data_IF_521130124676
#
_entry.id   IF_521130124676
#
_cell.length_a   1.000
_cell.length_b   1.000
_cell.length_c   1.000
_cell.angle_alpha   90.00
_cell.angle_beta   90.00
_cell.angle_gamma   90.00
#
_symmetry.space_group_name_H-M   'P 1'
#
loop_
_entity.id
_entity.type
_entity.pdbx_description
1 polymer ?
#
# COMPACT_ATOMS: atom_id res chain seq x y z
N UNK A 1 -22.04 -15.09 9.00
CA UNK A 1 -20.89 -14.13 8.87
C UNK A 1 -20.28 -13.82 7.37
N UNK A 2 -20.32 -13.32 6.58
CA UNK A 2 -20.04 -13.41 5.43
C UNK A 2 -18.77 -13.32 5.33
N UNK A 3 -18.23 -14.19 4.49
CA UNK A 3 -16.35 -13.83 3.88
C UNK A 3 -15.83 -12.92 3.26
N UNK A 4 -15.15 -12.06 3.81
CA UNK A 4 -14.73 -10.95 3.49
C UNK A 4 -12.77 -11.41 2.92
N UNK A 5 -12.89 -10.67 1.64
CA UNK A 5 -11.37 -11.11 0.80
C UNK A 5 -10.98 -9.95 0.90
N UNK A 6 -9.31 -9.26 1.20
CA UNK A 6 -8.56 -8.98 1.38
C UNK A 6 -7.34 -9.03 0.05
N UNK A 7 -6.61 -7.55 0.15
CA UNK A 7 -5.44 -7.64 -0.83
C UNK A 7 -3.88 -7.20 0.05
N UNK A 8 -2.93 -8.11 -0.38
CA UNK A 8 -1.77 -6.88 -0.28
C UNK A 8 -1.45 -6.30 -1.88
N UNK A 9 -0.69 -5.17 -1.81
CA UNK A 9 -0.37 -4.72 -2.83
C UNK A 9 0.99 -4.21 -2.73
N UNK A 10 2.37 -4.50 -2.83
CA UNK A 10 3.75 -4.32 -2.50
C UNK A 10 4.15 -2.94 -3.54
N UNK A 11 4.31 -1.87 -2.34
CA UNK A 11 5.30 -0.67 -3.25
C UNK A 11 6.24 -0.94 -4.26
N UNK A 12 6.34 -1.43 -5.29
CA UNK A 12 7.49 -1.54 -5.96
C UNK A 12 7.45 -0.89 -7.64
N UNK A 13 5.72 -0.83 -7.61
CA UNK A 13 5.85 -0.03 -8.79
C UNK A 13 5.63 1.21 -8.95
N UNK A 14 6.34 2.17 -10.03
CA UNK A 14 5.55 3.44 -9.78
C UNK A 14 4.49 3.98 -10.38
N UNK A 15 3.80 5.11 -9.55
CA UNK A 15 2.33 5.43 -9.43
C UNK A 15 1.90 5.39 -10.99
N UNK A 16 2.59 6.02 -11.96
CA UNK A 16 2.39 6.40 -13.47
C UNK A 16 2.44 4.86 -14.03
N UNK A 17 3.07 4.09 -13.59
CA UNK A 17 3.73 3.08 -14.11
C UNK A 17 2.91 1.64 -14.20
N UNK A 18 2.04 1.61 -13.20
CA UNK A 18 1.01 0.28 -13.03
C UNK A 18 0.77 0.26 -11.54
N UNK A 19 1.21 1.01 -10.96
CA UNK A 19 0.99 1.30 -9.54
C UNK A 19 -0.66 2.02 -9.06
N UNK A 20 -1.16 2.95 -9.69
CA UNK A 20 -2.32 3.46 -9.82
C UNK A 20 -3.42 2.33 -10.28
N UNK A 21 -3.03 1.61 -11.16
CA UNK A 21 -4.37 0.60 -11.72
C UNK A 21 -4.30 -0.54 -10.93
N UNK A 22 -3.23 -1.12 -10.72
CA UNK A 22 -3.04 -1.74 -9.37
C UNK A 22 -4.39 -1.61 -8.07
N UNK A 23 -4.06 -0.38 -7.72
CA UNK A 23 -4.91 0.22 -6.01
C UNK A 23 -6.91 0.24 -6.91
N UNK A 24 -6.68 0.79 -8.16
CA UNK A 24 -7.87 0.85 -8.70
C UNK A 24 -8.57 -0.69 -9.21
N UNK A 25 -7.56 -1.27 -9.46
CA UNK A 25 -7.89 -2.76 -9.69
C UNK A 25 -8.75 -3.92 -8.90
N UNK A 26 -8.11 -3.24 -7.53
CA UNK A 26 -8.44 -4.36 -6.17
C UNK A 26 -9.69 -3.44 -5.56
N UNK A 27 -10.33 -2.51 -5.71
CA UNK A 27 -11.73 -1.68 -5.96
C UNK A 27 -12.17 -2.30 -6.49
N UNK A 28 -12.34 -2.43 -8.12
CA UNK A 28 -13.06 -3.14 -8.90
C UNK A 28 -13.33 -4.74 -8.76
N UNK A 29 -12.68 -4.96 -8.21
CA UNK A 29 -12.60 -6.89 -8.18
C UNK A 29 -13.34 -6.49 -6.63
N UNK A 30 -13.80 -5.89 -5.98
CA UNK A 30 -14.42 -5.82 -4.96
C UNK A 30 -13.92 -6.28 -3.25
N UNK A 31 -12.49 -6.09 -3.62
CA UNK A 31 -11.71 -6.43 -2.28
C UNK A 31 -12.28 -5.74 -0.90
N UNK A 32 -12.11 -6.56 0.54
CA UNK A 32 -12.61 -5.47 1.73
C UNK A 32 -11.80 -4.60 1.74
N UNK A 33 -10.22 -5.17 2.03
CA UNK A 33 -9.52 -3.84 2.14
C UNK A 33 -7.82 -4.07 1.07
N UNK A 34 -7.11 -3.62 1.05
CA UNK A 34 -5.77 -3.23 0.39
C UNK A 34 -5.01 -2.86 1.52
N UNK A 35 -3.95 -3.50 1.26
CA UNK A 35 -2.81 -3.12 2.19
C UNK A 35 -1.36 -3.06 1.84
N UNK A 36 -0.64 -1.95 2.28
CA UNK A 36 1.41 -2.42 1.80
C UNK A 36 1.91 -2.72 3.16
N UNK A 37 2.90 -3.00 2.68
CA UNK A 37 4.35 -3.44 3.67
C UNK A 37 4.86 -1.55 4.28
N UNK A 38 4.80 -1.63 5.58
CA UNK A 38 5.70 -0.65 5.67
C UNK A 38 6.80 -0.81 6.27
N UNK A 39 7.44 -1.30 5.48
CA UNK A 39 9.11 -2.17 5.35
C UNK A 39 10.37 -0.86 4.89
N UNK A 40 11.40 -0.74 5.24
CA UNK A 40 12.25 -0.11 4.42
C UNK A 40 12.69 -0.27 2.91
N UNK A 41 12.95 -1.71 2.89
CA UNK A 41 12.91 -2.60 1.90
C UNK A 41 12.74 -3.98 1.91
N UNK A 42 12.86 -4.66 1.02
CA UNK A 42 12.45 -6.26 1.05
C UNK A 42 13.67 -6.98 0.31
N UNK A 43 14.36 -7.88 0.90
CA UNK A 43 15.90 -8.28 0.15
C UNK A 43 15.70 -8.82 -1.30
N UNK A 44 14.36 -9.22 -1.84
CA UNK A 44 13.97 -9.43 -3.31
C UNK A 44 14.25 -8.31 -4.10
N UNK A 45 13.59 -7.41 -3.33
CA UNK A 45 13.51 -6.11 -4.31
C UNK A 45 14.90 -5.03 -4.13
N UNK A 46 15.98 -5.72 -3.53
CA UNK A 46 17.03 -4.62 -3.32
C UNK A 46 17.68 -3.52 -4.15
N UNK A 47 17.47 -3.71 -5.25
CA UNK A 47 18.15 -3.62 -6.29
C UNK A 47 16.60 -2.48 -7.41
N UNK A 48 15.44 -2.55 -6.91
CA UNK A 48 14.23 -2.37 -7.57
C UNK A 48 13.74 -1.10 -6.70
N UNK A 49 12.96 0.14 -6.85
CA UNK A 49 12.37 0.79 -5.66
C UNK A 49 11.90 -0.25 -4.61
N UNK A 50 11.39 0.60 -3.80
CA UNK A 50 10.61 0.24 -2.44
C UNK A 50 10.04 1.37 -2.28
N UNK A 51 8.41 2.00 -2.09
CA UNK A 51 8.02 3.16 -1.68
C UNK A 51 7.42 3.29 -0.67
N UNK A 52 7.94 4.55 0.14
CA UNK A 52 6.91 4.38 1.79
C UNK A 52 5.61 3.96 1.77
N UNK A 53 5.60 3.60 2.36
CA UNK A 53 3.72 2.49 2.72
C UNK A 53 2.66 4.06 2.89
N UNK A 54 3.36 5.15 3.91
CA UNK A 54 2.30 6.45 3.89
C UNK A 54 1.93 6.80 3.01
N UNK A 55 3.24 7.65 1.26
CA UNK A 55 2.66 8.00 0.33
C UNK A 55 1.94 6.97 -0.34
N UNK A 56 2.35 5.85 -0.56
CA UNK A 56 1.50 4.56 -1.19
C UNK A 56 -0.04 5.22 -0.81
N UNK A 57 -0.34 4.92 0.40
CA UNK A 57 -1.58 4.96 0.95
C UNK A 57 -2.05 5.96 0.61
N UNK A 58 -1.44 7.15 0.54
CA UNK A 58 -2.16 8.69 0.15
C UNK A 58 -2.49 8.43 -1.07
N UNK A 59 -1.69 7.92 -2.19
CA UNK A 59 -1.58 7.70 -3.57
C UNK A 59 -3.24 7.22 -3.62
N UNK A 60 -3.04 6.11 -3.19
CA UNK A 60 -4.21 4.79 -3.28
C UNK A 60 -6.04 5.73 -2.77
N UNK A 61 -5.67 6.69 -1.54
CA UNK A 61 -6.46 6.95 -1.07
C UNK A 61 -7.33 8.22 -1.67
N UNK A 62 -6.06 9.04 -2.49
CA UNK A 62 -6.77 9.48 -3.81
C UNK A 62 -7.57 9.24 -5.04
N UNK A 63 -7.20 7.72 -5.29
CA UNK A 63 -7.09 7.10 -6.70
C UNK A 63 -8.38 5.91 -6.34
N UNK A 64 -8.94 5.65 -5.25
CA UNK A 64 -9.94 5.11 -4.55
C UNK A 64 -10.90 5.79 -3.76
N UNK A 65 -12.48 5.13 -3.74
CA UNK A 65 -13.69 6.00 -3.37
C UNK A 65 -14.11 4.99 -2.08
N UNK A 66 -14.11 3.66 -2.04
CA UNK A 66 -14.56 2.37 -0.86
C UNK A 66 -13.62 1.99 -0.17
N UNK A 67 -12.15 1.69 -1.57
CA UNK A 67 -11.32 0.44 -0.97
C UNK A 67 -10.60 0.82 0.84
N UNK A 68 -11.07 0.04 1.89
CA UNK A 68 -10.14 0.35 2.87
C UNK A 68 -8.62 0.32 2.62
N UNK A 69 -7.46 0.94 3.32
CA UNK A 69 -6.37 1.08 3.34
C UNK A 69 -5.64 0.69 4.66
N UNK A 70 -4.42 0.27 4.82
CA UNK A 70 -3.80 -0.18 6.18
C UNK A 70 -2.48 -0.35 5.43
N UNK A 71 -1.79 -0.79 6.54
CA UNK A 71 -0.34 -1.37 6.75
C UNK A 71 -0.68 -2.84 6.72
N UNK A 72 0.27 -3.65 6.47
CA UNK A 72 0.28 -5.08 7.04
C UNK A 72 1.60 -5.72 6.35
N UNK A 73 2.76 -5.46 7.94
CA UNK A 73 2.14 -4.57 9.14
C UNK A 73 3.02 -3.20 8.96
N UNK A 74 2.83 -2.57 10.17
CA UNK A 74 2.89 -1.28 10.30
C UNK A 74 4.58 -1.37 10.85
N UNK A 75 5.45 -0.56 10.55
CA UNK A 75 6.67 -0.91 11.23
C UNK A 75 6.69 -0.20 12.96
N UNK A 76 7.06 -0.72 13.69
CA UNK A 76 7.22 0.10 15.06
C UNK A 76 8.62 0.70 15.00
N UNK A 77 8.89 1.51 13.94
CA UNK A 77 10.35 2.68 14.80
C UNK A 77 10.10 3.51 15.09
N UNK A 78 10.86 3.77 16.30
CA UNK A 78 10.64 5.36 17.34
C UNK A 78 10.70 6.32 15.78
N UNK A 79 9.54 7.18 15.84
CA UNK A 79 9.92 7.94 15.00
C UNK A 79 9.97 9.40 15.94
N UNK A 80 10.85 10.39 15.20
CA UNK A 80 11.15 11.22 15.76
C UNK A 80 10.32 12.15 15.16
N UNK A 81 9.68 12.88 16.64
CA UNK A 81 8.35 13.94 16.42
C UNK A 81 8.42 15.23 15.74
N UNK A 82 9.40 15.14 14.88
CA UNK A 82 10.40 15.99 14.02
C UNK A 82 10.00 15.73 12.89
N UNK A 83 9.60 14.86 12.21
CA UNK A 83 9.02 14.78 10.40
C UNK A 83 8.19 15.08 10.42
N UNK A 84 7.50 16.50 10.14
CA UNK A 84 6.57 17.26 9.37
C UNK A 84 8.07 17.59 7.68
#
# INVERSE_FOLDING_TARGET
MSLRLSTVILPVDRWHGGGRAKWQRAEELGFHAAYTYDHLSWRTFRDGPWFGALPTLTAAAAATTRLRLGTLVTSVKPFSPIAA
#
